data_IF_564376031901
#
_entry.id   IF_564376031901
#
_cell.length_a   1.000
_cell.length_b   1.000
_cell.length_c   1.000
_cell.angle_alpha   90.00
_cell.angle_beta   90.00
_cell.angle_gamma   90.00
#
_symmetry.space_group_name_H-M   'P 1'
#
loop_
_entity.id
_entity.type
_entity.pdbx_description
1 polymer ?
#
# COMPACT_ATOMS: atom_id res chain seq x y z
N UNK A 1 -9.56 -9.20 22.66
CA UNK A 1 -9.41 -8.46 21.29
C UNK A 1 -7.50 -9.07 20.81
N UNK A 2 -6.87 -9.02 19.95
CA UNK A 2 -5.91 -9.25 19.57
C UNK A 2 -5.42 -8.09 18.21
N UNK A 3 -4.14 -7.29 18.47
CA UNK A 3 -3.94 -6.15 17.59
C UNK A 3 -2.18 -7.17 17.51
N UNK A 4 -1.78 -6.36 16.30
CA UNK A 4 0.06 -6.79 15.59
C UNK A 4 0.57 -6.37 16.77
N UNK A 5 1.52 -7.48 16.65
CA UNK A 5 3.00 -6.89 17.45
C UNK A 5 3.91 -6.39 16.77
N UNK A 6 4.08 -5.62 17.20
CA UNK A 6 4.91 -4.69 15.99
C UNK A 6 6.55 -5.17 16.28
N UNK A 7 6.77 -5.78 17.50
CA UNK A 7 8.00 -5.96 17.78
C UNK A 7 8.96 -7.47 17.31
N UNK A 8 7.46 -8.07 16.61
CA UNK A 8 7.79 -9.34 16.02
C UNK A 8 7.58 -9.58 14.61
N UNK A 9 6.22 -9.18 14.13
CA UNK A 9 6.04 -8.71 12.94
C UNK A 9 7.03 -8.10 11.61
N UNK A 10 7.37 -9.34 10.98
CA UNK A 10 8.33 -8.64 9.76
C UNK A 10 8.12 -8.67 8.44
N UNK A 11 9.10 -7.51 7.60
CA UNK A 11 8.53 -7.37 6.23
C UNK A 11 8.72 -8.76 5.68
N UNK A 12 7.65 -8.85 4.46
CA UNK A 12 7.21 -9.73 4.11
C UNK A 12 7.01 -11.01 4.77
N UNK A 13 6.27 -10.48 5.87
CA UNK A 13 5.05 -11.36 6.42
C UNK A 13 3.99 -11.74 5.50
N UNK A 14 3.51 -12.68 5.30
CA UNK A 14 2.09 -12.91 4.66
C UNK A 14 0.80 -13.37 5.42
N UNK A 15 0.09 -12.54 5.42
CA UNK A 15 -1.43 -12.79 6.07
C UNK A 15 -2.24 -13.19 5.46
N UNK A 16 -2.87 -14.60 6.13
CA UNK A 16 -3.68 -15.03 4.95
C UNK A 16 -4.91 -15.24 5.61
N UNK A 17 -5.98 -15.23 4.63
CA UNK A 17 -7.40 -15.03 5.55
C UNK A 17 -8.50 -15.64 5.00
N UNK A 18 -9.52 -16.22 5.78
CA UNK A 18 -10.70 -16.43 5.81
C UNK A 18 -12.36 -15.53 6.15
N UNK A 19 -13.09 -15.49 5.35
CA UNK A 19 -13.89 -14.50 6.15
C UNK A 19 -15.56 -15.42 5.97
N UNK A 20 -15.37 -15.59 7.25
CA UNK A 20 -16.66 -16.81 7.67
C UNK A 20 -18.29 -15.74 7.28
N UNK A 21 -18.93 -17.06 6.47
CA UNK A 21 -20.20 -16.80 6.04
C UNK A 21 -20.18 -15.89 4.74
N UNK A 22 -19.00 -15.35 4.26
CA UNK A 22 -18.79 -15.00 2.88
C UNK A 22 -18.56 -16.11 1.93
N UNK A 23 -19.64 -15.88 0.87
CA UNK A 23 -19.73 -16.77 -0.35
C UNK A 23 -18.89 -16.66 -1.33
N UNK A 24 -17.96 -15.28 -1.38
CA UNK A 24 -16.88 -15.31 -2.13
C UNK A 24 -15.58 -15.78 -1.77
N UNK A 25 -15.50 -15.71 -0.21
CA UNK A 25 -14.45 -16.47 0.29
C UNK A 25 -14.49 -17.89 0.43
N UNK A 26 -15.60 -18.89 0.50
CA UNK A 26 -16.56 -19.80 0.48
C UNK A 26 -15.76 -20.72 -1.31
N UNK A 27 -16.30 -20.04 -1.77
CA UNK A 27 -15.88 -20.10 -3.35
C UNK A 27 -14.14 -19.79 -3.85
N UNK A 28 -13.72 -19.31 -3.09
CA UNK A 28 -12.59 -19.03 -3.31
C UNK A 28 -11.63 -20.17 -3.09
N UNK A 29 -11.99 -20.55 -1.65
CA UNK A 29 -11.31 -21.63 -1.02
C UNK A 29 -11.57 -22.88 -1.36
N UNK A 30 -12.88 -23.28 -2.01
CA UNK A 30 -13.09 -24.23 -2.91
C UNK A 30 -11.94 -24.65 -3.91
N UNK A 31 -11.91 -23.34 -4.54
CA UNK A 31 -10.97 -23.48 -5.95
C UNK A 31 -9.91 -23.69 -5.87
N UNK A 32 -9.57 -22.86 -4.59
CA UNK A 32 -7.77 -22.68 -4.67
C UNK A 32 -7.50 -24.39 -3.71
N UNK A 33 -8.43 -24.92 -3.08
CA UNK A 33 -8.10 -26.05 -2.36
C UNK A 33 -7.32 -25.45 -1.12
N UNK A 34 -7.46 -24.52 -0.26
CA UNK A 34 -7.37 -23.67 0.65
C UNK A 34 -7.70 -23.74 1.51
N UNK A 35 -7.53 -23.12 2.88
CA UNK A 35 -8.42 -22.83 4.05
C UNK A 35 -8.52 -21.33 4.39
N UNK A 36 -7.69 -20.31 2.96
CA UNK A 36 -7.70 -19.34 2.74
C UNK A 36 -8.29 -18.92 1.34
N UNK A 37 -8.94 -17.37 1.35
CA UNK A 37 -9.43 -16.98 0.11
C UNK A 37 -8.84 -15.72 -0.01
N UNK A 38 -8.02 -14.61 1.14
CA UNK A 38 -7.20 -13.44 1.13
C UNK A 38 -6.01 -13.60 1.37
N UNK A 39 -4.89 -12.40 0.92
CA UNK A 39 -3.93 -12.41 1.75
C UNK A 39 -3.46 -11.31 1.61
N UNK A 40 -2.69 -10.72 2.77
CA UNK A 40 -2.42 -8.95 2.52
C UNK A 40 -0.50 -9.57 3.00
N UNK A 41 0.16 -8.33 2.98
CA UNK A 41 1.94 -8.77 3.04
C UNK A 41 1.84 -7.33 3.85
N UNK A 42 2.98 -7.91 4.71
CA UNK A 42 3.60 -6.59 5.52
C UNK A 42 4.93 -6.31 5.23
N UNK A 43 4.56 -5.40 4.90
CA UNK A 43 5.81 -4.67 3.76
C UNK A 43 7.01 -3.75 4.44
N UNK A 44 7.01 -3.68 5.71
CA UNK A 44 7.84 -2.67 6.83
C UNK A 44 6.56 -1.28 7.09
N UNK A 45 7.46 -0.73 8.24
CA UNK A 45 6.90 0.38 8.80
C UNK A 45 5.73 0.42 8.99
N UNK A 46 5.00 -0.34 9.64
CA UNK A 46 3.51 -0.36 10.07
C UNK A 46 2.73 -0.28 8.62
N UNK A 47 3.07 -1.10 7.97
CA UNK A 47 2.52 -0.44 6.28
C UNK A 47 2.11 -2.08 6.05
N UNK A 48 0.82 -2.90 5.79
CA UNK A 48 0.52 -3.29 4.94
C UNK A 48 0.01 -2.74 3.39
N UNK A 49 0.16 -4.02 2.35
CA UNK A 49 -0.71 -3.92 1.09
C UNK A 49 -1.42 -5.17 1.00
N UNK A 50 -2.82 -4.87 0.48
CA UNK A 50 -3.66 -5.62 0.18
C UNK A 50 -4.36 -5.44 -0.99
N UNK A 51 -4.73 -6.53 -1.97
CA UNK A 51 -5.39 -6.66 -3.19
C UNK A 51 -7.01 -6.57 -2.76
N UNK A 52 -7.28 -5.78 -3.21
CA UNK A 52 -9.43 -5.32 -2.96
C UNK A 52 -9.42 -4.90 -3.82
N UNK A 53 -11.17 -4.61 -4.08
CA UNK A 53 -11.48 -3.54 -5.11
C UNK A 53 -11.76 -2.42 -4.90
N UNK A 54 -11.62 -1.22 -5.35
CA UNK A 54 -11.21 -1.11 -6.74
C UNK A 54 -10.08 -1.14 -7.62
N UNK A 55 -8.92 -1.09 -6.19
CA UNK A 55 -7.56 -1.10 -6.57
C UNK A 55 -6.63 -1.44 -5.24
N UNK A 56 -5.24 -2.40 -5.53
CA UNK A 56 -4.27 -2.32 -4.84
C UNK A 56 -4.46 -1.16 -3.71
N UNK A 57 -4.38 -1.39 -2.38
CA UNK A 57 -4.64 -0.38 -1.30
C UNK A 57 -3.12 -0.60 -0.33
N UNK A 58 -2.96 0.21 0.31
CA UNK A 58 -1.63 0.41 1.75
C UNK A 58 -2.81 0.93 2.67
N UNK A 59 -2.48 -0.04 4.27
CA UNK A 59 -3.14 0.41 4.89
C UNK A 59 -2.11 0.01 7.00
N UNK A 60 -2.31 0.85 7.43
CA UNK A 60 -1.37 0.87 8.92
C UNK A 60 -2.18 -0.37 9.60
N UNK A 61 -0.77 -0.87 10.68
CA UNK A 61 -1.15 -1.61 11.63
C UNK A 61 -2.38 -1.26 12.74
N UNK A 62 -2.34 -0.07 12.84
CA UNK A 62 -3.30 0.26 13.60
C UNK A 62 -4.39 0.73 12.94
N UNK A 63 -5.39 0.14 12.15
CA UNK A 63 -6.23 0.37 11.63
C UNK A 63 -7.39 -1.26 11.88
N UNK A 64 -7.01 -1.97 12.32
CA UNK A 64 -7.37 -3.10 12.44
C UNK A 64 -7.04 -3.67 13.73
N UNK A 65 -8.47 -4.57 14.35
CA UNK A 65 -8.11 -5.46 15.21
C UNK A 65 -8.87 -6.79 14.51
N UNK A 66 -8.61 -8.26 15.89
CA UNK A 66 -9.53 -9.26 15.36
C UNK A 66 -9.88 -9.72 16.42
N UNK A 67 -10.89 -10.18 16.51
CA UNK A 67 -12.03 -10.74 17.67
C UNK A 67 -10.72 -11.82 17.92
N UNK A 68 -10.63 -12.66 17.41
CA UNK A 68 -10.21 -14.12 17.07
C UNK A 68 -9.07 -14.65 15.93
N UNK A 69 -8.46 -15.60 16.31
CA UNK A 69 -7.01 -15.66 15.39
C UNK A 69 -7.21 -17.11 14.17
N UNK A 70 -8.67 -17.78 14.66
CA UNK A 70 -8.97 -19.13 13.83
C UNK A 70 -9.18 -18.81 12.55
N UNK A 71 -9.44 -17.41 12.00
CA UNK A 71 -9.88 -16.95 10.77
C UNK A 71 -8.35 -16.56 9.78
N UNK A 72 -7.18 -16.40 10.53
CA UNK A 72 -6.22 -15.71 9.77
C UNK A 72 -5.22 -17.00 10.34
N UNK A 73 -3.69 -16.94 9.37
CA UNK A 73 -2.71 -17.36 9.20
C UNK A 73 -1.38 -16.28 8.71
N UNK A 74 -0.30 -16.69 9.62
CA UNK A 74 0.90 -15.35 9.14
C UNK A 74 1.57 -16.24 8.95
N UNK A 75 2.60 -16.54 7.73
CA UNK A 75 3.72 -16.93 7.32
C UNK A 75 4.84 -16.12 6.87
N UNK A 76 5.71 -16.87 7.48
CA UNK A 76 6.94 -16.21 7.07
C UNK A 76 8.03 -17.13 6.52
N UNK A 77 9.11 -16.23 5.89
CA UNK A 77 9.91 -16.57 5.40
C UNK A 77 10.95 -17.53 6.05
N UNK A 78 10.98 -18.85 6.20
CA UNK A 78 12.06 -19.84 6.68
C UNK A 78 13.71 -18.83 6.82
N UNK A 79 14.24 -19.17 7.67
CA UNK A 79 15.66 -18.74 7.83
C UNK A 79 16.14 -19.80 6.75
N UNK A 80 16.32 -20.36 6.43
CA UNK A 80 17.24 -20.96 5.00
C UNK A 80 17.03 -20.63 3.64
N UNK A 81 16.22 -19.50 3.33
CA UNK A 81 15.76 -19.11 2.39
C UNK A 81 16.08 -17.78 2.04
N UNK A 82 16.00 -16.86 3.31
CA UNK A 82 16.45 -15.33 3.80
C UNK A 82 17.78 -15.35 2.92
N UNK A 83 19.02 -16.05 3.02
CA UNK A 83 20.21 -15.65 2.10
C UNK A 83 19.89 -15.68 0.72
N UNK A 84 18.75 -16.18 -0.01
CA UNK A 84 18.50 -16.19 -1.35
C UNK A 84 17.74 -14.92 -1.92
N UNK A 85 17.37 -14.46 -1.05
CA UNK A 85 16.07 -13.84 -1.01
C UNK A 85 16.41 -11.96 -0.51
N UNK A 86 15.97 -11.47 -1.95
CA UNK A 86 16.67 -10.09 -2.14
C UNK A 86 15.31 -8.90 -1.87
N UNK A 87 15.57 -8.67 -0.79
CA UNK A 87 14.16 -7.84 -0.37
C UNK A 87 13.88 -6.51 -1.05
N UNK A 88 15.10 -6.14 -1.28
CA UNK A 88 15.04 -4.98 -1.82
C UNK A 88 14.41 -4.49 -3.30
N UNK A 89 15.04 -5.69 -3.66
CA UNK A 89 14.03 -6.07 -5.32
C UNK A 89 12.27 -6.41 -5.23
N UNK A 90 12.20 -7.18 -4.13
CA UNK A 90 11.14 -7.62 -3.79
C UNK A 90 9.83 -6.40 -3.47
N UNK A 91 10.62 -5.25 -2.40
CA UNK A 91 10.11 -4.33 -2.12
C UNK A 91 9.41 -3.09 -3.21
N UNK A 92 10.57 -2.83 -4.03
CA UNK A 92 10.50 -2.35 -5.16
C UNK A 92 9.21 -2.68 -5.70
N UNK A 93 9.37 -4.52 -5.81
CA UNK A 93 7.90 -4.63 -7.21
C UNK A 93 6.54 -4.90 -6.08
N UNK A 94 6.26 -4.60 -4.96
CA UNK A 94 5.18 -5.09 -3.98
C UNK A 94 4.54 -3.28 -4.00
N UNK A 95 5.54 -2.34 -4.35
CA UNK A 95 5.19 -1.21 -4.03
C UNK A 95 4.68 -0.83 -5.22
N UNK A 96 4.85 -1.12 -6.16
CA UNK A 96 4.84 -0.82 -8.02
C UNK A 96 3.85 -1.10 -8.10
N UNK A 97 3.31 -2.37 -7.47
CA UNK A 97 1.62 -2.87 -7.23
C UNK A 97 0.50 -1.92 -6.60
N UNK A 98 1.11 -1.55 -5.66
CA UNK A 98 0.23 0.16 -5.19
C UNK A 98 -0.85 0.57 -5.94
N UNK A 99 -1.93 0.85 -5.90
CA UNK A 99 -3.02 1.66 -6.30
C UNK A 99 -2.86 0.94 -8.04
N UNK A 100 -2.71 -0.32 -8.26
CA UNK A 100 -3.11 -0.74 -9.58
C UNK A 100 -4.53 -1.71 -9.74
N UNK A 101 -5.40 -1.55 -10.69
CA UNK A 101 -6.67 -2.10 -10.25
C UNK A 101 -6.61 -3.51 -9.88
N UNK A 102 -7.57 -3.57 -8.92
CA UNK A 102 -8.07 -5.06 -8.52
C UNK A 102 -8.57 -5.87 -9.78
N UNK A 103 -8.57 -7.04 -9.83
CA UNK A 103 -8.93 -7.72 -11.38
C UNK A 103 -9.08 -8.97 -10.85
N UNK A 104 -10.73 -9.23 -11.12
CA UNK A 104 -11.91 -9.95 -10.57
C UNK A 104 -11.95 -11.37 -11.92
N UNK A 105 -11.41 -10.34 -13.27
CA UNK A 105 -11.03 -11.62 -14.06
C UNK A 105 -9.84 -12.45 -14.02
N UNK A 106 -8.81 -11.67 -13.46
CA UNK A 106 -7.56 -12.44 -13.00
C UNK A 106 -8.08 -13.66 -12.46
N UNK A 107 -8.75 -13.12 -11.17
CA UNK A 107 -8.81 -14.48 -10.20
C UNK A 107 -9.93 -15.26 -11.18
N UNK A 108 -11.44 -14.91 -11.95
CA UNK A 108 -11.35 -16.34 -12.86
C UNK A 108 -10.66 -17.12 -13.69
N UNK A 109 -9.60 -16.31 -14.16
CA UNK A 109 -8.82 -16.84 -14.89
C UNK A 109 -7.24 -17.76 -14.60
N UNK A 110 -7.05 -17.26 -13.01
CA UNK A 110 -6.05 -18.11 -12.23
C UNK A 110 -5.80 -19.83 -12.44
N UNK A 111 -6.90 -20.35 -13.14
CA UNK A 111 -7.49 -21.51 -13.24
C UNK A 111 -7.43 -22.04 -14.68
N UNK A 112 -7.46 -21.10 -15.82
CA UNK A 112 -7.56 -21.32 -16.85
C UNK A 112 -6.04 -21.01 -17.66
N UNK A 113 -5.27 -20.36 -16.47
CA UNK A 113 -3.91 -19.99 -17.33
C UNK A 113 -4.26 -19.33 -19.36
N UNK A 114 -4.93 -18.10 -18.91
CA UNK A 114 -5.28 -17.52 -19.92
C UNK A 114 -5.26 -15.96 -19.91
N UNK A 115 -3.95 -15.35 -19.38
CA UNK A 115 -3.08 -14.68 -19.28
C UNK A 115 -3.03 -14.10 -20.88
N UNK A 116 -2.89 -12.78 -21.91
CA UNK A 116 -2.53 -12.01 -22.35
C UNK A 116 -0.82 -12.25 -22.34
N UNK A 117 -0.25 -13.09 -23.54
CA UNK A 117 0.91 -13.16 -23.61
C UNK A 117 1.92 -12.01 -23.33
N UNK A 118 1.64 -10.44 -23.91
CA UNK A 118 2.32 -9.22 -23.52
C UNK A 118 2.10 -8.91 -22.35
N UNK A 119 1.52 -9.20 -21.18
CA UNK A 119 1.45 -8.78 -19.95
C UNK A 119 2.69 -9.69 -19.23
N UNK A 120 2.92 -11.26 -19.45
CA UNK A 120 3.71 -12.20 -19.46
C UNK A 120 5.38 -11.79 -19.66
N UNK A 121 5.33 -11.29 -21.39
CA UNK A 121 6.44 -11.20 -21.57
C UNK A 121 7.12 -9.91 -20.74
N UNK A 122 6.31 -8.56 -20.93
CA UNK A 122 6.66 -7.34 -20.12
C UNK A 122 7.12 -7.90 -18.89
N UNK A 123 6.91 -8.30 -18.01
CA UNK A 123 6.98 -8.95 -16.51
C UNK A 123 8.22 -9.73 -16.52
N UNK A 124 8.35 -10.32 -17.82
CA UNK A 124 9.90 -11.46 -17.74
C UNK A 124 11.02 -10.58 -18.46
N UNK A 125 10.53 -9.41 -19.38
CA UNK A 125 11.09 -8.67 -20.19
C UNK A 125 11.93 -7.77 -19.58
N UNK A 126 11.18 -7.02 -18.91
CA UNK A 126 11.41 -5.00 -18.01
C UNK A 126 10.89 -5.49 -16.38
N UNK A 127 9.88 -6.05 -15.92
CA UNK A 127 10.33 -6.92 -14.64
C UNK A 127 8.69 -5.93 -14.13
N UNK A 128 8.23 -5.69 -15.32
CA UNK A 128 6.82 -4.79 -14.76
C UNK A 128 5.29 -5.61 -15.19
N UNK A 129 4.69 -5.52 -14.47
CA UNK A 129 3.52 -6.14 -14.40
C UNK A 129 2.13 -4.91 -14.09
N UNK A 130 1.33 -5.34 -15.92
CA UNK A 130 0.75 -4.37 -16.38
C UNK A 130 -0.44 -5.36 -16.59
N UNK A 131 -0.87 -6.72 -15.93
CA UNK A 131 -2.11 -7.04 -15.61
C UNK A 131 -2.77 -6.23 -14.58
N UNK A 132 -4.27 -6.43 -14.64
CA UNK A 132 -4.66 -6.42 -13.57
C UNK A 132 -4.03 -7.39 -12.35
N UNK A 133 -4.82 -7.37 -10.85
CA UNK A 133 -4.14 -7.67 -9.72
C UNK A 133 -5.19 -8.30 -9.02
N UNK A 134 -4.56 -9.55 -8.22
CA UNK A 134 -5.25 -10.15 -7.56
C UNK A 134 -4.76 -10.29 -6.14
N UNK A 135 -4.90 -10.25 -5.04
CA UNK A 135 -4.74 -10.63 -3.61
C UNK A 135 -3.14 -11.63 -3.38
N UNK A 136 -3.60 -13.10 -4.46
CA UNK A 136 -2.73 -14.17 -4.91
C UNK A 136 -1.46 -13.17 -5.18
N UNK A 137 -1.43 -12.91 -6.80
CA UNK A 137 -0.15 -12.29 -7.64
C UNK A 137 0.39 -11.37 -7.53
N UNK A 138 -0.36 -10.22 -6.24
CA UNK A 138 0.18 -9.55 -5.04
C UNK A 138 1.44 -10.10 -3.92
N UNK A 139 1.05 -11.12 -3.61
CA UNK A 139 1.85 -12.12 -3.06
C UNK A 139 3.32 -12.55 -4.16
N UNK A 140 2.69 -14.07 -4.62
CA UNK A 140 3.60 -14.07 -5.65
C UNK A 140 5.14 -12.96 -6.60
N UNK A 141 4.29 -12.25 -7.24
CA UNK A 141 5.26 -11.33 -8.02
C UNK A 141 6.39 -10.80 -7.45
N UNK A 142 6.16 -10.20 -5.83
CA UNK A 142 7.55 -9.55 -5.41
C UNK A 142 8.00 -11.06 -4.74
N UNK A 143 7.86 -11.97 -4.22
CA UNK A 143 8.76 -12.44 -4.03
C UNK A 143 9.69 -14.00 -5.09
N UNK A 144 9.09 -13.54 -6.60
CA UNK A 144 9.84 -13.78 -7.66
C UNK A 144 10.92 -12.71 -7.79
N UNK A 145 9.94 -11.81 -7.39
CA UNK A 145 11.23 -10.82 -7.74
C UNK A 145 12.33 -10.52 -6.79
N UNK A 146 12.30 -11.28 -5.76
CA UNK A 146 13.04 -11.61 -4.65
C UNK A 146 13.79 -12.69 -4.95
N UNK A 147 13.62 -13.55 -6.35
CA UNK A 147 14.51 -14.86 -6.38
C UNK A 147 13.29 -16.29 -5.31
N UNK A 148 12.44 -16.04 -4.82
CA UNK A 148 11.80 -17.20 -4.42
C UNK A 148 10.46 -17.23 -5.36
N UNK A 149 10.59 -18.37 -6.26
CA UNK A 149 9.47 -19.10 -6.72
C UNK A 149 8.37 -19.82 -6.10
N UNK A 150 7.06 -19.07 -5.24
CA UNK A 150 5.85 -19.91 -4.83
C UNK A 150 5.12 -20.29 -6.01
N UNK A 151 5.29 -20.25 -7.46
CA UNK A 151 4.62 -20.64 -8.39
C UNK A 151 5.21 -22.18 -8.37
N UNK A 152 6.59 -22.71 -8.39
CA UNK A 152 7.45 -23.59 -8.41
C UNK A 152 7.06 -24.10 -9.94
N UNK A 153 7.24 -23.20 -10.98
CA UNK A 153 7.12 -23.22 -12.33
C UNK A 153 7.14 -22.15 -13.05
N UNK A 154 7.70 -21.06 -12.62
CA UNK A 154 8.05 -19.71 -13.31
C UNK A 154 7.13 -19.11 -13.70
N UNK A 155 5.83 -19.16 -13.04
CA UNK A 155 4.66 -18.54 -13.56
C UNK A 155 4.72 -17.62 -11.95
N UNK A 156 4.67 -16.75 -11.56
CA UNK A 156 4.13 -16.12 -10.37
C UNK A 156 3.04 -15.37 -10.66
N UNK A 157 2.35 -14.98 -11.78
CA UNK A 157 1.10 -14.84 -11.68
C UNK A 157 0.06 -15.78 -11.82
N UNK A 158 0.03 -16.62 -11.85
CA UNK A 158 -0.79 -17.92 -11.44
C UNK A 158 -0.85 -18.69 -10.12
N UNK A 159 -0.40 -18.18 -8.78
CA UNK A 159 -0.29 -18.78 -7.63
C UNK A 159 -1.82 -18.70 -7.39
N UNK A 160 -2.54 -19.67 -6.31
CA UNK A 160 -3.66 -20.04 -6.00
C UNK A 160 -3.00 -19.84 -4.27
N UNK A 161 -4.05 -19.81 -3.53
CA UNK A 161 -3.72 -19.74 -1.61
C UNK A 161 -3.51 -20.81 -1.40
N UNK A 162 -3.51 -22.07 -1.62
CA UNK A 162 -3.19 -23.56 -1.58
C UNK A 162 -1.92 -23.50 -1.69
N UNK A 163 -1.20 -23.13 -2.88
CA UNK A 163 0.42 -23.49 -2.94
C UNK A 163 0.84 -22.53 -2.10
N UNK A 164 0.76 -21.19 -1.53
CA UNK A 164 1.17 -19.89 -0.71
C UNK A 164 0.83 -20.69 0.23
N UNK A 165 -0.10 -21.33 0.90
CA UNK A 165 -0.22 -22.18 2.13
C UNK A 165 0.89 -23.34 2.61
N UNK A 166 0.44 -23.75 1.37
CA UNK A 166 1.56 -25.07 1.65
C UNK A 166 2.97 -25.46 1.08
N UNK A 167 3.53 -23.85 0.91
CA UNK A 167 5.15 -23.64 -0.05
C UNK A 167 5.66 -23.78 1.07
N UNK A 168 6.89 -24.74 0.69
CA UNK A 168 7.84 -25.21 1.50
C UNK A 168 8.78 -23.85 1.96
N UNK A 169 8.67 -22.78 1.36
CA UNK A 169 9.51 -21.54 1.63
C UNK A 169 8.98 -20.68 3.52
N UNK A 170 7.81 -21.16 3.68
CA UNK A 170 6.85 -20.58 4.80
C UNK A 170 6.92 -21.40 5.47
N UNK A 171 6.92 -20.39 7.02
CA UNK A 171 6.62 -21.45 8.37
C UNK A 171 5.59 -20.44 9.21
N UNK A 172 4.65 -20.85 9.71
CA UNK A 172 3.40 -20.40 10.62
C UNK A 172 4.21 -19.62 11.83
N UNK A 173 3.85 -18.41 11.67
CA UNK A 173 4.14 -17.59 12.48
C UNK A 173 3.11 -16.92 13.05
N UNK A 174 1.86 -17.09 13.60
CA UNK A 174 0.61 -16.71 13.94
C UNK A 174 0.60 -16.41 15.18
N UNK A 175 1.13 -16.82 16.17
CA UNK A 175 0.92 -17.10 17.63
C UNK A 175 2.03 -15.99 18.12
N UNK A 176 2.87 -15.83 17.20
CA UNK A 176 4.07 -14.35 17.48
C UNK A 176 3.69 -13.19 17.08
N UNK A 177 3.37 -12.97 16.08
CA UNK A 177 3.00 -11.80 15.68
C UNK A 177 1.50 -11.07 16.07
N UNK A 178 1.09 -11.39 16.96
CA UNK A 178 -0.36 -10.85 17.29
C UNK A 178 0.08 -10.84 19.29
N UNK A 179 -0.11 -9.82 19.77
CA UNK A 179 -0.75 -9.74 21.04
C UNK A 179 -2.39 -9.59 21.30
N UNK A 180 -3.06 -10.25 22.51
CA UNK A 180 -3.97 -10.04 23.23
C UNK A 180 -3.76 -8.85 24.14
N UNK A 181 -4.79 -8.36 23.89
CA UNK A 181 -4.94 -6.64 24.82
C UNK A 181 -6.61 -6.86 24.88
N UNK A 182 -7.07 -6.76 26.39
CA UNK A 182 -8.43 -6.72 27.20
C UNK A 182 -9.02 -4.95 26.93
N UNK A 183 -8.07 -4.12 26.33
CA UNK A 183 -8.83 -2.65 25.99
C UNK A 183 -10.42 -2.83 25.03
N UNK A 184 -11.05 -1.60 24.99
CA UNK A 184 -11.78 -1.51 23.86
C UNK A 184 -11.16 -1.48 22.82
N UNK A 185 -11.51 -1.43 21.73
CA UNK A 185 -10.86 -0.87 20.20
C UNK A 185 -10.80 0.46 20.52
N UNK A 186 -9.62 1.58 19.81
CA UNK A 186 -9.57 2.73 19.55
C UNK A 186 -10.48 3.13 18.74
N UNK A 187 -10.44 4.64 19.09
CA UNK A 187 -11.32 5.11 18.29
C UNK A 187 -10.95 5.45 16.69
N UNK A 188 -12.29 4.43 16.04
CA UNK A 188 -11.86 4.34 14.60
C UNK A 188 -10.44 2.73 13.95
N UNK A 189 -9.89 2.02 15.33
CA UNK A 189 -10.17 0.82 14.83
C UNK A 189 -11.58 -0.35 14.22
N UNK A 190 -11.11 -1.36 13.38
CA UNK A 190 -12.17 -2.05 12.69
C UNK A 190 -11.84 -3.61 13.14
N UNK A 191 -13.23 -4.42 13.17
CA UNK A 191 -12.91 -5.47 12.89
C UNK A 191 -12.79 -5.92 11.54
N UNK A 192 -11.56 -6.03 11.67
CA UNK A 192 -10.76 -6.67 9.93
C UNK A 192 -12.10 -8.50 9.14
N UNK A 193 -12.61 -8.61 9.87
CA UNK A 193 -13.64 -9.71 9.64
C UNK A 193 -15.10 -9.18 9.51
N UNK A 194 -15.24 -7.75 9.97
CA UNK A 194 -16.92 -7.28 10.12
C UNK A 194 -16.85 -7.40 8.26
N UNK A 195 -16.15 -6.36 7.41
CA UNK A 195 -16.21 -6.48 6.26
C UNK A 195 -16.98 -5.47 6.20
N UNK A 196 -17.36 -4.62 7.12
CA UNK A 196 -18.43 -3.29 6.93
C UNK A 196 -17.37 -2.07 6.31
N UNK A 197 -18.23 -1.76 5.55
CA UNK A 197 -17.58 -0.21 4.97
C UNK A 197 -17.06 1.04 6.00
N UNK A 198 -15.98 1.14 6.05
CA UNK A 198 -15.70 2.05 7.32
C UNK A 198 -15.69 3.06 7.06
N UNK A 199 -15.74 3.96 5.61
CA UNK A 199 -15.91 5.22 5.48
C UNK A 199 -14.71 5.92 5.82
N UNK A 200 -13.56 5.23 5.87
CA UNK A 200 -11.93 5.55 6.13
C UNK A 200 -11.97 6.72 4.70
N UNK A 201 -10.57 7.44 5.00
CA UNK A 201 -10.06 7.93 3.71
C UNK A 201 -9.44 7.00 3.11
N UNK A 202 -8.77 5.77 3.26
CA UNK A 202 -8.02 4.89 2.67
C UNK A 202 -9.20 4.18 1.91
N UNK A 203 -10.63 3.93 2.09
CA UNK A 203 -11.88 3.33 1.05
C UNK A 203 -12.08 4.83 0.57
N UNK A 204 -11.97 5.57 0.82
CA UNK A 204 -12.29 7.20 -0.14
C UNK A 204 -10.66 7.01 -1.22
N UNK A 205 -9.55 6.79 -0.92
CA UNK A 205 -8.95 7.09 -1.61
C UNK A 205 -8.86 5.88 -2.81
N UNK A 206 -8.98 4.72 -2.11
CA UNK A 206 -9.34 3.88 -3.33
C UNK A 206 -10.13 3.84 -4.21
N UNK A 207 -11.34 4.16 -4.04
CA UNK A 207 -12.31 4.65 -5.12
C UNK A 207 -11.78 5.85 -5.75
N UNK A 208 -11.07 6.81 -5.29
CA UNK A 208 -10.96 7.74 -6.24
C UNK A 208 -9.57 7.24 -7.13
N UNK A 209 -8.66 7.11 -6.72
CA UNK A 209 -7.70 6.32 -7.29
C UNK A 209 -8.49 4.71 -8.41
N UNK A 210 -9.29 4.53 -8.28
CA UNK A 210 -9.77 3.39 -9.40
C UNK A 210 -10.93 4.40 -10.84
N UNK A 211 -11.16 5.16 -10.10
CA UNK A 211 -11.91 6.14 -10.84
C UNK A 211 -10.56 6.87 -11.87
N UNK A 212 -9.25 7.64 -10.88
CA UNK A 212 -8.56 8.17 -11.93
C UNK A 212 -7.89 7.02 -12.58
N UNK A 213 -7.33 5.87 -12.49
CA UNK A 213 -7.40 4.71 -13.07
C UNK A 213 -7.93 4.73 -14.56
N UNK A 214 -9.02 4.48 -14.21
CA UNK A 214 -10.27 4.47 -15.72
C UNK A 214 -10.27 5.57 -16.50
N UNK A 215 -10.19 6.76 -15.78
CA UNK A 215 -9.61 7.38 -16.70
C UNK A 215 -8.74 8.13 -17.49
N UNK A 216 -7.31 7.61 -16.50
CA UNK A 216 -5.97 7.83 -17.26
C UNK A 216 -6.17 6.23 -18.61
N UNK A 217 -6.87 5.11 -18.22
CA UNK A 217 -6.51 4.81 -18.96
C UNK A 217 -7.46 4.58 -20.27
N UNK A 218 -8.83 5.33 -20.17
CA UNK A 218 -9.41 5.49 -21.18
C UNK A 218 -8.84 6.78 -22.11
N UNK A 219 -8.70 7.63 -21.05
CA UNK A 219 -7.37 8.92 -21.89
C UNK A 219 -6.16 7.58 -22.82
N UNK A 220 -5.68 7.21 -22.70
CA UNK A 220 -4.80 5.91 -23.87
C UNK A 220 -5.61 5.80 -24.64
N UNK A 221 -6.58 5.43 -24.53
CA UNK A 221 -6.95 4.84 -25.66
C UNK A 221 -7.50 5.47 -26.65
N UNK A 222 -8.37 6.43 -26.13
CA UNK A 222 -8.84 8.00 -27.18
C UNK A 222 -7.50 8.39 -27.62
N UNK A 223 -6.42 9.05 -27.04
CA UNK A 223 -5.02 8.79 -28.27
C UNK A 223 -4.69 8.32 -28.76
N UNK A 224 -4.37 6.90 -28.53
CA UNK A 224 -4.02 5.74 -28.88
C UNK A 224 -4.51 5.80 -30.75
N UNK A 225 -5.82 5.80 -30.61
CA UNK A 225 -6.97 5.45 -31.52
C UNK A 225 -6.90 7.00 -32.65
N UNK A 226 -6.50 8.23 -32.10
CA UNK A 226 -6.36 9.48 -32.96
C UNK A 226 -4.85 9.59 -33.03
N UNK A 227 -3.61 8.27 -32.57
CA UNK A 227 -2.31 8.39 -32.82
C UNK A 227 -1.84 9.76 -34.29
N UNK A 228 -2.36 9.26 -35.49
CA UNK A 228 -2.05 9.48 -36.68
C UNK A 228 -2.54 10.93 -37.09
N UNK A 229 -3.36 11.67 -36.46
CA UNK A 229 -3.83 12.91 -36.32
C UNK A 229 -2.93 13.66 -35.84
N UNK A 230 -2.24 13.48 -34.21
CA UNK A 230 -0.98 14.39 -33.74
C UNK A 230 0.38 13.27 -33.77
N UNK A 231 0.86 13.71 -35.29
CA UNK A 231 2.01 13.13 -35.33
C UNK A 231 3.58 13.86 -34.35
N UNK A 232 3.05 14.90 -33.72
CA UNK A 232 3.85 15.74 -32.91
C UNK A 232 4.10 14.98 -31.78
N UNK A 233 2.91 14.06 -31.20
CA UNK A 233 3.03 13.17 -29.92
C UNK A 233 4.04 12.27 -30.04
N UNK A 234 4.85 11.97 -31.21
CA UNK A 234 5.94 10.71 -31.30
C UNK A 234 4.97 9.37 -30.28
N UNK A 235 3.93 9.56 -30.82
CA UNK A 235 3.76 8.41 -29.91
C UNK A 235 3.85 6.79 -30.56
N UNK A 236 4.06 5.95 -29.69
CA UNK A 236 5.15 4.30 -30.10
C UNK A 236 3.54 3.47 -29.65
N UNK A 237 3.17 2.19 -30.31
CA UNK A 237 2.12 1.46 -29.40
C UNK A 237 2.62 1.09 -28.05
N UNK A 238 4.11 1.32 -27.77
CA UNK A 238 4.45 0.89 -26.60
C UNK A 238 3.98 1.28 -25.70
N UNK A 239 4.04 3.06 -25.75
CA UNK A 239 3.35 3.93 -25.15
C UNK A 239 2.45 4.04 -24.30
N UNK A 240 1.47 2.64 -24.64
CA UNK A 240 0.54 2.51 -24.15
C UNK A 240 -0.01 1.46 -22.60
N UNK A 241 1.37 1.47 -22.18
CA UNK A 241 1.51 0.65 -21.07
C UNK A 241 0.32 1.13 -19.65
N UNK A 242 -0.25 0.80 -18.96
CA UNK A 242 -0.89 1.33 -18.26
C UNK A 242 -0.92 0.17 -16.95
N UNK A 243 -0.36 0.58 -15.51
CA UNK A 243 -0.68 -0.38 -14.50
C UNK A 243 -1.52 0.74 -13.60
N UNK A 244 -1.23 2.23 -13.36
CA UNK A 244 -1.94 3.09 -12.80
C UNK A 244 -2.12 4.45 -13.40
N UNK A 245 -2.54 5.55 -12.95
CA UNK A 245 -2.79 6.59 -13.37
C UNK A 245 -1.81 7.11 -13.81
N UNK A 246 -0.64 6.99 -12.72
CA UNK A 246 0.50 7.96 -12.41
C UNK A 246 1.38 7.17 -13.62
N UNK A 247 1.12 6.79 -14.52
CA UNK A 247 1.86 5.82 -15.70
C UNK A 247 1.52 7.60 -16.82
N UNK A 248 0.93 7.69 -16.80
CA UNK A 248 0.71 9.12 -17.41
C UNK A 248 2.02 10.68 -17.48
N UNK A 249 2.79 10.02 -16.49
CA UNK A 249 3.38 11.73 -16.12
C UNK A 249 4.62 11.39 -16.68
N UNK A 250 5.45 10.74 -17.47
CA UNK A 250 6.34 10.51 -18.59
C UNK A 250 5.87 11.37 -19.89
N UNK A 251 4.57 11.02 -19.80
CA UNK A 251 3.98 11.59 -21.43
C UNK A 251 3.58 13.24 -21.23
N UNK A 252 2.70 13.27 -20.34
CA UNK A 252 2.63 14.91 -19.64
C UNK A 252 3.52 15.45 -20.11
N UNK A 253 4.93 15.21 -20.00
CA UNK A 253 6.32 15.63 -19.75
C UNK A 253 6.46 16.32 -21.60
N UNK A 254 6.44 14.61 -21.88
CA UNK A 254 6.69 14.52 -23.38
C UNK A 254 5.54 15.68 -24.54
N UNK A 255 4.49 15.27 -23.85
CA UNK A 255 3.26 16.07 -25.21
C UNK A 255 3.03 17.64 -24.15
N UNK A 256 3.34 18.42 -23.81
CA UNK A 256 3.19 19.89 -22.93
C UNK A 256 3.46 21.02 -24.14
N UNK A 257 4.54 20.16 -24.76
CA UNK A 257 4.69 21.71 -26.23
C UNK A 257 3.86 21.73 -26.63
N UNK A 258 3.08 20.93 -26.84
CA UNK A 258 1.78 20.87 -28.34
C UNK A 258 0.57 20.63 -27.12
N UNK A 259 -0.61 21.77 -28.04
CA UNK A 259 -2.24 22.21 -27.95
C UNK A 259 -2.53 20.93 -27.74
N UNK A 260 -2.55 19.40 -27.91
CA UNK A 260 -3.35 18.26 -27.88
C UNK A 260 -2.98 17.98 -25.79
N UNK A 261 -1.13 17.60 -26.04
CA UNK A 261 -0.66 17.91 -24.58
C UNK A 261 -0.86 18.83 -23.71
N UNK A 262 -1.35 20.21 -23.77
CA UNK A 262 -1.81 20.90 -22.82
C UNK A 262 -3.12 20.75 -22.51
N UNK A 263 -4.40 20.33 -23.60
CA UNK A 263 -5.25 19.77 -23.42
C UNK A 263 -5.58 18.84 -22.29
N UNK A 264 -4.74 17.47 -22.89
CA UNK A 264 -4.87 16.50 -21.95
C UNK A 264 -4.44 16.43 -20.63
N UNK A 265 -2.85 17.37 -20.41
CA UNK A 265 -2.91 17.73 -18.82
C UNK A 265 -3.79 18.76 -17.73
N UNK A 266 -4.89 19.70 -18.78
CA UNK A 266 -6.02 20.18 -18.11
C UNK A 266 -6.61 19.11 -17.90
N UNK A 267 -7.52 18.18 -18.50
CA UNK A 267 -8.38 17.18 -18.39
C UNK A 267 -7.75 16.15 -17.00
N UNK A 268 -6.18 15.63 -16.94
CA UNK A 268 -6.17 15.28 -15.92
C UNK A 268 -5.74 16.09 -14.61
N UNK A 269 -5.44 17.26 -14.30
CA UNK A 269 -5.60 18.43 -13.80
C UNK A 269 -6.71 18.16 -13.38
N UNK A 270 -7.76 18.27 -14.19
CA UNK A 270 -9.36 18.75 -13.56
C UNK A 270 -10.07 17.49 -12.68
N UNK A 271 -9.42 15.77 -13.40
CA UNK A 271 -9.88 14.96 -12.51
C UNK A 271 -9.44 14.79 -11.65
N UNK A 272 -7.99 14.73 -10.94
CA UNK A 272 -7.20 15.03 -9.77
C UNK A 272 -7.67 16.06 -8.77
N UNK A 273 -8.00 17.33 -9.64
CA UNK A 273 -8.31 17.89 -8.58
C UNK A 273 -9.68 18.08 -7.65
N UNK A 274 -10.93 17.68 -9.06
CA UNK A 274 -11.92 17.31 -8.51
C UNK A 274 -12.72 16.18 -7.81
N UNK A 275 -11.62 15.29 -8.08
CA UNK A 275 -11.62 14.24 -7.27
C UNK A 275 -11.29 14.46 -5.51
N UNK A 276 -10.84 15.43 -5.10
CA UNK A 276 -9.78 15.61 -4.04
C UNK A 276 -9.17 14.44 -3.73
N UNK A 277 -8.37 14.08 -4.49
CA UNK A 277 -7.60 13.11 -4.07
C UNK A 277 -6.31 13.53 -3.49
N UNK A 278 -5.75 15.38 -3.87
CA UNK A 278 -4.53 15.73 -2.79
C UNK A 278 -4.92 16.00 -1.38
N UNK A 279 -6.35 16.11 -1.01
CA UNK A 279 -6.58 16.85 0.08
C UNK A 279 -7.12 15.51 1.12
N UNK A 280 -7.09 14.43 0.96
CA UNK A 280 -7.30 13.37 1.42
C UNK A 280 -6.65 12.70 2.68
N UNK A 281 -5.29 12.73 2.67
CA UNK A 281 -4.19 13.26 3.31
C UNK A 281 -3.73 14.23 4.72
N UNK A 282 -4.20 15.40 4.04
CA UNK A 282 -4.34 16.38 4.86
C UNK A 282 -5.65 16.47 5.75
N UNK A 283 -7.00 16.16 5.54
CA UNK A 283 -8.05 15.63 6.06
C UNK A 283 -8.06 14.61 6.98
N UNK A 284 -7.45 13.46 6.80
CA UNK A 284 -7.33 12.31 7.67
C UNK A 284 -6.51 12.89 9.17
N UNK A 285 -5.17 13.65 8.45
CA UNK A 285 -4.47 13.77 9.51
C UNK A 285 -5.11 14.98 10.64
N UNK A 286 -5.86 15.59 9.64
CA UNK A 286 -6.28 16.83 11.02
C UNK A 286 -7.22 16.56 11.39
N UNK A 287 -8.04 15.53 11.05
CA UNK A 287 -9.45 15.28 11.54
C UNK A 287 -9.30 13.64 12.51
N UNK A 288 -8.73 13.17 12.90
CA UNK A 288 -8.21 12.10 12.87
C UNK A 288 -6.79 12.53 13.86
N UNK A 289 -5.94 13.41 14.32
CA UNK A 289 -5.17 13.18 14.93
C UNK A 289 -4.66 12.24 15.75
N UNK A 290 -5.20 11.50 16.32
CA UNK A 290 -5.01 10.34 17.45
C UNK A 290 -4.58 8.98 16.81
N UNK A 291 -4.90 9.19 15.70
CA UNK A 291 -4.46 7.57 14.54
C UNK A 291 -3.21 8.14 13.91
N UNK A 292 -2.90 8.87 13.92
CA UNK A 292 -1.69 9.28 13.56
C UNK A 292 -0.66 9.88 14.24
N UNK A 293 -1.22 10.77 15.67
CA UNK A 293 -0.32 11.51 16.56
C UNK A 293 -0.81 10.86 17.99
N UNK A 294 -0.07 9.57 18.51
CA UNK A 294 -0.34 9.13 19.87
C UNK A 294 -0.20 10.37 20.70
N UNK A 295 0.25 11.54 20.67
CA UNK A 295 0.98 12.46 21.65
C UNK A 295 -0.38 12.98 21.80
N UNK A 296 -2.13 13.37 21.38
CA UNK A 296 -3.40 13.12 22.01
C UNK A 296 -3.72 12.38 23.23
N UNK A 297 -3.05 11.02 23.30
CA UNK A 297 -3.09 10.03 24.43
C UNK A 297 -2.25 10.32 25.23
N UNK A 298 -1.10 11.21 25.07
CA UNK A 298 -0.34 11.69 26.39
C UNK A 298 -0.54 12.99 27.06
N UNK A 299 -1.09 14.07 26.40
CA UNK A 299 -1.81 15.24 27.08
C UNK A 299 -3.08 15.05 27.77
N UNK A 300 -2.93 15.46 29.30
CA UNK A 300 -4.30 15.53 30.09
C UNK A 300 -4.95 15.59 29.38
N UNK A 301 -6.00 14.74 29.36
CA UNK A 301 -7.68 15.67 29.07
C UNK A 301 -8.24 15.83 30.66
N UNK A 302 -9.26 16.92 30.53
CA UNK A 302 -9.42 17.25 32.21
C UNK A 302 -10.47 16.18 32.81
N UNK A 303 -10.80 15.36 31.79
CA UNK A 303 -12.04 14.34 31.82
C UNK A 303 -11.81 12.54 30.92
N UNK A 304 -10.70 12.84 30.43
CA UNK A 304 -9.78 11.33 29.88
C UNK A 304 -9.02 10.41 30.88
N UNK A 305 -9.03 9.17 30.70
CA UNK A 305 -7.85 8.44 31.29
C UNK A 305 -6.78 8.98 31.55
N UNK A 306 -5.55 8.51 32.66
CA UNK A 306 -4.44 8.92 33.41
C UNK A 306 -3.55 8.76 31.84
N UNK A 307 -2.40 9.34 31.61
CA UNK A 307 -1.46 9.10 31.02
C UNK A 307 -0.76 8.16 31.08
N UNK A 308 -1.16 7.12 29.57
CA UNK A 308 -0.95 5.73 28.84
C UNK A 308 0.74 6.05 28.17
N UNK A 309 1.49 6.31 28.61
CA UNK A 309 2.93 6.45 27.58
C UNK A 309 3.04 4.36 27.71
N UNK A 310 2.98 4.40 26.25
CA UNK A 310 2.83 3.08 26.39
C UNK A 310 4.65 2.39 26.54
N UNK A 311 5.30 2.71 25.87
CA UNK A 311 7.04 2.50 26.37
C UNK A 311 8.02 3.42 25.61
N UNK A 312 9.18 3.71 25.81
CA UNK A 312 10.14 3.94 24.60
C UNK A 312 10.22 3.97 23.04
N UNK A 313 9.70 2.57 23.34
CA UNK A 313 10.84 1.64 22.42
C UNK A 313 9.19 2.17 21.12
N UNK A 314 7.91 1.97 21.69
CA UNK A 314 7.01 2.39 20.79
C UNK A 314 7.16 3.43 20.15
N UNK A 315 7.49 4.43 20.68
CA UNK A 315 8.06 6.03 20.24
C UNK A 315 9.10 6.15 19.05
N UNK A 316 9.88 5.20 19.28
CA UNK A 316 11.24 5.18 18.74
C UNK A 316 10.65 3.98 16.91
N UNK A 317 10.06 3.24 17.78
CA UNK A 317 9.50 2.36 16.40
C UNK A 317 8.36 2.99 15.30
N UNK A 318 7.63 4.58 15.72
CA UNK A 318 6.94 5.13 14.78
C UNK A 318 7.82 6.03 13.96
N UNK A 319 8.58 6.67 14.87
CA UNK A 319 9.73 7.49 14.67
C UNK A 319 10.49 7.06 13.03
N UNK A 320 10.78 5.99 13.61
CA UNK A 320 11.79 5.46 12.51
C UNK A 320 10.87 4.97 11.27
N UNK A 321 9.10 4.32 11.24
CA UNK A 321 8.41 4.38 10.36
C UNK A 321 7.82 5.53 9.80
N UNK A 322 7.92 6.99 10.11
CA UNK A 322 7.56 7.96 9.95
C UNK A 322 8.90 8.93 8.87
N UNK A 323 10.48 8.37 9.30
CA UNK A 323 11.41 9.00 9.01
C UNK A 323 11.54 8.34 7.50
N UNK A 324 11.04 6.93 7.44
CA UNK A 324 11.22 5.86 5.91
C UNK A 324 10.27 6.54 5.22
N UNK A 325 9.31 6.98 5.43
CA UNK A 325 7.98 7.53 4.93
C UNK A 325 8.36 8.89 4.11
N UNK A 326 9.15 9.61 5.22
CA UNK A 326 9.92 10.87 4.90
C UNK A 326 10.89 10.98 3.70
N UNK A 327 11.71 9.81 3.35
CA UNK A 327 12.68 9.58 2.49
C UNK A 327 12.09 9.51 1.30
N UNK A 328 11.16 8.25 1.46
CA UNK A 328 10.17 8.33 0.01
C UNK A 328 9.38 9.44 -0.58
N UNK A 329 8.88 9.82 -0.04
CA UNK A 329 7.99 11.62 -0.10
C UNK A 329 8.90 12.49 -0.71
N UNK A 330 10.28 12.83 0.40
CA UNK A 330 11.01 13.16 -0.42
C UNK A 330 11.50 13.28 -1.82
N UNK A 331 11.90 11.70 -1.93
CA UNK A 331 12.01 11.39 -3.14
C UNK A 331 10.93 11.66 -4.36
N UNK A 332 10.37 11.44 -3.96
CA UNK A 332 8.85 11.86 -4.65
C UNK A 332 8.39 13.29 -4.82
N UNK A 333 8.95 14.16 -4.37
CA UNK A 333 8.92 15.61 -4.19
C UNK A 333 10.39 15.99 -5.20
N UNK A 334 11.27 15.54 -5.03
CA UNK A 334 12.31 15.82 -6.04
C UNK A 334 12.48 15.67 -6.77
N UNK A 335 11.74 14.27 -7.54
CA UNK A 335 11.76 13.58 -8.79
C UNK A 335 10.23 14.84 -9.46
N UNK A 336 9.33 15.20 -8.67
CA UNK A 336 8.40 15.93 -9.10
C UNK A 336 8.87 17.40 -9.74
N UNK A 337 9.66 17.99 -8.83
CA UNK A 337 10.21 19.20 -8.72
C UNK A 337 11.13 19.34 -10.30
N UNK A 338 12.12 18.40 -10.24
CA UNK A 338 12.65 18.42 -11.64
C UNK A 338 12.02 17.89 -12.64
N UNK A 339 11.02 17.52 -12.82
CA UNK A 339 10.02 17.45 -14.06
C UNK A 339 9.52 18.73 -14.11
N UNK A 340 8.62 19.51 -13.29
CA UNK A 340 8.24 20.48 -13.20
C UNK A 340 9.14 21.82 -13.72
N UNK A 341 10.06 21.54 -13.07
CA UNK A 341 11.53 22.52 -13.95
C UNK A 341 11.51 22.25 -15.42
N UNK A 342 11.06 21.62 -15.98
CA UNK A 342 11.49 20.97 -17.15
C UNK A 342 10.26 21.51 -18.10
N UNK A 343 8.72 20.91 -17.08
CA UNK A 343 7.65 21.27 -18.17
C UNK A 343 6.64 22.07 -16.51
N UNK A 344 6.54 22.90 -16.52
CA UNK A 344 5.62 23.31 -15.40
C UNK A 344 3.70 23.22 -15.58
N UNK A 345 3.72 22.12 -16.13
CA UNK A 345 2.32 21.55 -16.39
C UNK A 345 1.61 21.53 -14.81
N UNK A 346 0.16 21.65 -15.18
CA UNK A 346 -0.71 22.24 -14.13
C UNK A 346 -0.74 20.85 -13.09
N UNK A 347 -0.91 19.76 -13.93
CA UNK A 347 -1.00 18.30 -13.16
C UNK A 347 0.30 18.11 -12.06
N UNK A 348 1.59 18.32 -12.56
CA UNK A 348 2.88 18.63 -12.02
C UNK A 348 2.63 19.70 -11.03
N UNK A 349 2.81 20.94 -11.08
CA UNK A 349 2.09 22.00 -10.08
C UNK A 349 1.10 20.91 -8.91
N UNK A 350 0.09 21.04 -9.46
CA UNK A 350 -1.02 20.55 -8.18
C UNK A 350 -0.34 19.03 -7.12
N UNK A 351 0.55 18.13 -8.24
CA UNK A 351 1.17 17.00 -7.02
C UNK A 351 2.42 17.67 -6.32
N UNK A 352 3.29 18.26 -6.40
CA UNK A 352 4.40 19.08 -6.02
C UNK A 352 3.95 19.53 -4.81
N UNK A 353 2.95 20.52 -4.69
CA UNK A 353 2.03 21.28 -3.59
C UNK A 353 1.58 19.72 -2.85
N UNK A 354 1.18 18.82 -3.44
CA UNK A 354 0.71 17.70 -2.34
C UNK A 354 1.76 17.35 -1.79
N UNK A 355 3.08 16.67 -2.42
CA UNK A 355 4.61 16.31 -1.99
C UNK A 355 4.62 17.06 -0.46
N UNK A 356 4.85 18.04 -1.15
CA UNK A 356 5.71 19.19 -0.29
C UNK A 356 4.99 19.52 1.47
N UNK A 357 3.43 19.60 0.90
CA UNK A 357 2.60 19.85 2.27
C UNK A 357 2.87 18.41 3.01
N UNK A 358 2.76 17.21 2.46
CA UNK A 358 2.99 16.05 3.21
C UNK A 358 4.21 15.99 3.94
N UNK A 359 5.16 16.12 3.02
CA UNK A 359 6.80 16.05 3.81
C UNK A 359 6.84 16.66 4.60
N UNK A 360 6.06 18.33 4.92
CA UNK A 360 6.17 18.92 6.22
C UNK A 360 5.40 18.42 6.81
N UNK A 361 4.60 17.93 6.70
CA UNK A 361 3.50 17.30 7.68
C UNK A 361 4.34 16.38 9.00
N UNK A 362 5.13 15.28 7.92
CA UNK A 362 5.82 14.17 8.16
C UNK A 362 7.18 14.62 9.20
N UNK A 363 7.98 15.49 8.58
CA UNK A 363 8.72 16.06 10.06
C UNK A 363 7.82 17.21 10.82
N UNK A 364 7.32 17.76 10.78
CA UNK A 364 6.50 18.10 12.47
C UNK A 364 5.79 16.68 13.18
N UNK A 365 5.46 15.60 12.26
CA UNK A 365 5.21 14.27 13.10
C UNK A 365 6.63 14.00 14.02
N UNK A 366 7.69 13.73 13.13
CA UNK A 366 9.07 13.37 13.82
C UNK A 366 9.39 14.13 15.02
N UNK A 367 9.00 14.99 14.64
CA UNK A 367 9.92 16.09 15.72
C UNK A 367 9.66 16.21 16.95
N UNK A 368 7.48 15.64 17.24
CA UNK A 368 6.73 15.55 18.23
C UNK A 368 7.01 14.48 18.84
N UNK A 369 7.38 13.12 18.37
CA UNK A 369 7.78 11.98 18.57
C UNK A 369 9.19 12.06 19.36
N UNK A 370 10.03 12.76 18.62
CA UNK A 370 11.43 13.03 19.38
C UNK A 370 11.37 13.63 20.94
N UNK A 371 10.56 14.53 21.10
CA UNK A 371 9.93 15.00 22.17
C UNK A 371 9.42 14.15 22.84
N UNK A 372 8.40 13.73 23.01
CA UNK A 372 7.85 12.54 23.73
C UNK A 372 9.22 11.78 24.62
N UNK A 373 9.79 11.55 23.03
CA UNK A 373 11.08 9.93 23.85
C UNK A 373 12.43 10.63 24.83
N UNK A 374 12.05 12.13 24.47
CA UNK A 374 13.47 13.01 25.33
C UNK A 374 12.22 13.25 26.80
N UNK A 375 11.09 13.56 26.82
CA UNK A 375 10.38 13.78 28.02
C UNK A 375 10.35 12.54 29.30
N UNK A 376 10.28 11.31 28.52
CA UNK A 376 10.16 10.20 28.73
C UNK A 376 11.64 9.49 29.56
N UNK A 377 12.49 10.22 29.04
CA UNK A 377 13.98 10.15 29.55
C UNK A 377 14.15 10.37 30.63
N UNK A 378 13.74 11.98 30.99
CA UNK A 378 13.89 12.66 32.06
C UNK A 378 13.27 12.52 32.84
N UNK A 379 11.70 11.96 32.94
CA UNK A 379 10.54 11.46 34.10
C UNK A 379 11.31 10.63 34.58
N UNK A 380 11.29 8.72 33.55
CA UNK A 380 12.53 7.75 34.07
C UNK A 380 13.91 8.33 34.88
N UNK A 381 14.63 9.39 34.58
CA UNK A 381 15.68 9.70 35.43
C UNK A 381 15.20 10.65 36.68
N UNK A 382 14.06 11.41 36.74
CA UNK A 382 13.78 11.95 38.15
C UNK A 382 13.03 10.68 39.02
N UNK A 383 12.35 10.01 38.69
CA UNK A 383 12.16 8.31 39.47
C UNK A 383 13.03 7.69 40.16
N UNK A 384 14.36 7.85 39.30
CA UNK A 384 15.90 6.91 39.66
C UNK A 384 16.35 7.63 40.91
N UNK A 385 15.87 9.00 40.69
CA UNK A 385 16.59 10.01 41.95
C UNK A 385 15.54 10.12 43.45
N UNK A 386 15.06 9.42 43.38
CA UNK A 386 13.32 9.54 44.25
C UNK A 386 13.27 8.23 44.95
N UNK A 387 13.81 7.20 44.58
CA UNK A 387 13.41 5.67 45.01
C UNK A 387 15.03 5.21 45.61
#
# INVERSE_FOLDING_TARGET
>A
MYIFNRDTIKPFDILLFRFPGNRMSDAIRRICRSEYSHAVVYIGDDSFIEGVEPVVTLFSTYRYFFNELDNLKVLRLKPEFIAGFDSTKAEHAIRRLAYCNYSNSLLSSMRKQDLNYEHISRFKDDGQWTGGVVCSTMVSLPYYAGGIDISNNEEPYYVDFGKIESSEYFEDVTADVFVQVEKEPGENMFDYFSMLPTNTILEKQAEIVGRLNNFVEQLFKEVKAEKDLFPELKITDKDFVFSNWEDIYPYINQWFETEKGQEIDNRIYQEVYSSGYTNLWFDEVHSKRSLYFPFYFILPREDGPKRKIESKKHYELSCESFEHALERMSEAEDALFNNFTICPSKTLHLLLDMYRSWTDLLRSTIREYQSIIKEYDQLKAALVQFG
#
